data_IF_211654613745
#
_entry.id   IF_211654613745
#
_cell.length_a   1.000
_cell.length_b   1.000
_cell.length_c   1.000
_cell.angle_alpha   90.00
_cell.angle_beta   90.00
_cell.angle_gamma   90.00
#
_symmetry.space_group_name_H-M   'P 1'
#
loop_
_entity.id
_entity.type
_entity.pdbx_description
1 polymer ?
#
# COMPACT_ATOMS: atom_id res chain seq x y z
N UNK A 1 24.15 15.63 -16.79
CA UNK A 1 22.89 15.65 -16.70
C UNK A 1 22.35 16.34 -15.16
N UNK A 2 20.84 16.66 -15.66
CA UNK A 2 20.15 17.27 -14.43
C UNK A 2 20.06 16.03 -13.24
N UNK A 3 20.31 16.37 -11.69
CA UNK A 3 19.73 15.29 -10.91
C UNK A 3 18.32 14.65 -10.97
N UNK A 4 18.26 13.65 -10.45
CA UNK A 4 17.08 12.62 -10.76
C UNK A 4 15.75 13.59 -9.97
N UNK A 5 14.55 13.19 -10.24
CA UNK A 5 13.69 14.10 -10.18
C UNK A 5 13.15 13.82 -8.56
N UNK A 6 12.44 14.71 -8.39
CA UNK A 6 12.04 14.83 -6.73
C UNK A 6 11.19 13.86 -6.51
N UNK A 7 11.49 13.52 -5.00
CA UNK A 7 10.60 12.85 -4.82
C UNK A 7 8.73 12.81 -4.60
N UNK A 8 7.93 12.14 -5.38
CA UNK A 8 6.48 12.39 -5.73
C UNK A 8 5.71 12.25 -3.99
N UNK A 9 4.68 12.99 -3.31
CA UNK A 9 3.92 13.22 -2.09
C UNK A 9 3.88 11.71 -2.16
N UNK A 10 3.30 10.94 -2.57
CA UNK A 10 2.71 9.36 -1.98
C UNK A 10 3.90 7.97 -2.71
N UNK A 11 4.70 8.03 -3.23
CA UNK A 11 5.55 7.28 -3.93
C UNK A 11 5.12 6.86 -4.74
N UNK A 12 5.70 5.71 -5.74
CA UNK A 12 5.41 5.29 -7.13
C UNK A 12 5.81 5.90 -8.12
N UNK A 13 7.24 6.65 -8.04
CA UNK A 13 7.93 7.42 -8.92
C UNK A 13 8.69 6.71 -9.71
N UNK A 14 8.28 5.26 -9.76
CA UNK A 14 9.32 4.38 -10.76
C UNK A 14 9.25 4.26 -12.27
N UNK A 15 8.22 5.05 -12.74
CA UNK A 15 7.71 5.69 -14.01
C UNK A 15 8.85 7.07 -14.43
N UNK A 16 8.58 7.92 -13.36
CA UNK A 16 9.37 9.20 -13.36
C UNK A 16 10.58 9.05 -13.45
N UNK A 17 11.59 8.02 -12.69
CA UNK A 17 12.78 7.30 -12.56
C UNK A 17 13.12 6.92 -13.93
N UNK A 18 12.20 5.82 -14.69
CA UNK A 18 12.52 5.23 -15.64
C UNK A 18 12.10 6.44 -17.00
N UNK A 19 12.13 7.07 -17.05
CA UNK A 19 11.43 8.39 -17.64
C UNK A 19 13.22 9.53 -17.61
N UNK A 20 13.74 9.46 -16.55
CA UNK A 20 14.57 9.88 -16.53
C UNK A 20 15.86 9.95 -16.87
N UNK A 21 16.34 8.26 -16.64
CA UNK A 21 17.16 7.43 -16.84
C UNK A 21 17.41 6.93 -18.85
N UNK A 22 16.14 7.05 -19.01
CA UNK A 22 15.51 6.70 -20.92
C UNK A 22 16.00 4.92 -20.66
N UNK A 23 14.98 4.36 -19.79
CA UNK A 23 14.50 3.15 -19.68
C UNK A 23 13.07 2.95 -19.82
N UNK A 24 12.68 1.80 -19.55
CA UNK A 24 11.46 1.04 -20.00
C UNK A 24 11.46 0.88 -18.30
N UNK A 25 9.84 1.42 -17.63
CA UNK A 25 9.76 1.39 -16.36
C UNK A 25 9.58 -0.02 -15.55
N UNK A 26 10.12 -0.99 -16.63
CA UNK A 26 9.84 -2.22 -15.88
C UNK A 26 11.36 -3.05 -15.52
N UNK A 27 12.02 -1.71 -15.81
CA UNK A 27 13.50 -2.03 -15.91
C UNK A 27 14.06 -1.36 -14.63
N UNK A 28 13.29 -0.29 -13.80
CA UNK A 28 13.55 0.36 -12.73
C UNK A 28 12.51 -0.67 -11.13
N UNK A 29 13.56 -0.89 -10.32
CA UNK A 29 13.30 -1.46 -9.15
C UNK A 29 12.25 -0.39 -8.47
N UNK A 30 10.73 -0.04 -8.66
CA UNK A 30 10.22 0.58 -7.58
C UNK A 30 9.51 0.02 -6.16
N UNK A 31 10.67 0.31 -5.06
CA UNK A 31 10.41 0.27 -3.53
C UNK A 31 10.30 1.56 -2.74
N UNK A 32 9.45 2.84 -3.45
CA UNK A 32 8.76 3.71 -3.09
C UNK A 32 7.39 3.40 -2.59
N UNK A 33 6.71 2.18 -3.39
CA UNK A 33 5.57 1.89 -3.02
C UNK A 33 5.72 0.53 -2.97
N UNK A 34 5.06 0.60 -1.71
CA UNK A 34 5.12 -0.89 -0.66
C UNK A 34 3.69 -1.55 -1.36
N UNK A 35 3.98 -2.81 -1.95
CA UNK A 35 2.52 -4.02 -2.15
C UNK A 35 3.42 -5.10 -1.59
N UNK A 36 2.58 -6.23 -1.75
CA UNK A 36 3.01 -7.53 -1.84
C UNK A 36 4.16 -8.15 -2.46
N UNK A 37 5.09 -8.19 -1.51
CA UNK A 37 6.25 -9.07 -2.92
C UNK A 37 5.73 -10.63 -2.78
N UNK A 38 4.79 -11.10 -2.81
CA UNK A 38 4.86 -12.54 -2.64
C UNK A 38 3.76 -12.94 -2.93
N UNK A 39 2.32 -11.47 -3.61
CA UNK A 39 1.59 -12.33 -4.10
C UNK A 39 1.44 -13.10 -5.78
N UNK A 40 0.31 -13.62 -6.25
CA UNK A 40 1.09 -13.88 -7.47
C UNK A 40 0.81 -12.79 -8.26
N UNK A 41 1.36 -12.95 -9.78
CA UNK A 41 1.11 -12.08 -11.20
C UNK A 41 -0.37 -11.98 -10.82
N UNK A 42 -1.05 -10.60 -10.80
CA UNK A 42 -2.58 -10.15 -11.08
C UNK A 42 -2.63 -10.25 -12.89
N UNK A 43 -1.79 -10.51 -13.89
CA UNK A 43 -2.05 -9.97 -14.84
C UNK A 43 -2.61 -11.07 -15.67
N UNK A 44 -2.14 -12.61 -15.27
CA UNK A 44 -2.77 -13.55 -15.94
C UNK A 44 -4.79 -13.30 -15.80
N UNK A 45 -4.72 -13.32 -14.36
CA UNK A 45 -6.23 -13.12 -13.52
C UNK A 45 -6.69 -12.06 -14.45
N UNK A 46 -6.52 -10.44 -14.21
CA UNK A 46 -7.20 -9.58 -14.98
C UNK A 46 -7.45 -9.77 -16.40
N UNK A 47 -6.11 -10.63 -17.12
CA UNK A 47 -6.32 -10.91 -18.69
C UNK A 47 -7.38 -11.38 -19.04
N UNK A 48 -8.08 -12.24 -18.22
CA UNK A 48 -9.37 -13.03 -18.52
C UNK A 48 -10.65 -12.38 -18.37
N UNK A 49 -10.60 -10.80 -18.02
CA UNK A 49 -11.65 -10.05 -17.84
C UNK A 49 -11.45 -8.67 -18.74
N UNK A 50 -10.31 -8.42 -19.66
CA UNK A 50 -10.57 -7.39 -20.35
C UNK A 50 -11.49 -7.14 -21.39
N UNK A 51 -12.59 -8.17 -21.54
CA UNK A 51 -13.86 -7.62 -22.09
C UNK A 51 -14.65 -6.83 -21.44
N UNK A 52 -14.18 -6.84 -19.99
CA UNK A 52 -14.93 -5.83 -18.99
C UNK A 52 -14.77 -4.04 -19.04
N UNK A 53 -13.84 -3.76 -19.88
CA UNK A 53 -13.80 -2.42 -20.31
C UNK A 53 -14.40 -1.97 -21.13
N UNK A 54 -15.46 -2.58 -22.20
CA UNK A 54 -16.26 -1.89 -23.68
C UNK A 54 -17.55 -1.86 -22.94
N UNK A 55 -17.81 -1.80 -21.48
CA UNK A 55 -18.66 -1.42 -20.91
C UNK A 55 -19.30 -0.75 -19.48
N UNK A 56 -20.15 0.04 -18.66
CA UNK A 56 -20.30 0.96 -17.80
C UNK A 56 -20.06 -0.30 -16.93
N UNK A 57 -19.74 -0.73 -15.52
CA UNK A 57 -19.88 -1.58 -14.07
C UNK A 57 -21.27 -1.66 -13.66
N UNK A 58 -21.99 -3.24 -14.27
CA UNK A 58 -23.15 -3.32 -13.58
C UNK A 58 -23.45 -3.45 -12.20
N UNK A 59 -24.93 -3.56 -11.51
CA UNK A 59 -24.85 -3.63 -10.37
C UNK A 59 -24.77 -5.13 -9.96
N UNK A 60 -24.96 -6.07 -10.61
CA UNK A 60 -24.71 -7.45 -10.58
C UNK A 60 -23.39 -7.71 -10.44
N UNK A 61 -22.40 -7.05 -11.21
CA UNK A 61 -20.62 -7.51 -10.85
C UNK A 61 -20.42 -6.80 -9.56
N UNK A 62 -20.79 -5.64 -9.24
CA UNK A 62 -20.52 -4.73 -7.91
C UNK A 62 -20.88 -5.70 -6.94
N UNK A 63 -21.91 -6.42 -7.13
CA UNK A 63 -22.97 -7.08 -6.04
C UNK A 63 -21.88 -8.55 -5.23
N UNK A 64 -21.60 -8.72 -6.99
CA UNK A 64 -20.93 -10.35 -6.54
C UNK A 64 -19.26 -10.17 -6.56
N UNK A 65 -18.38 -8.69 -6.76
CA UNK A 65 -17.55 -8.45 -6.28
C UNK A 65 -17.52 -8.32 -4.16
N UNK A 66 -18.52 -7.85 -3.91
CA UNK A 66 -19.00 -7.02 -2.77
C UNK A 66 -19.03 -8.63 -2.05
N UNK A 67 -20.20 -9.73 -2.12
CA UNK A 67 -20.23 -10.98 -1.35
C UNK A 67 -18.81 -11.15 -1.31
N UNK A 68 -17.74 -11.45 -2.72
CA UNK A 68 -16.83 -11.99 -2.26
C UNK A 68 -15.83 -11.87 -1.20
N UNK A 69 -15.71 -10.45 -1.14
CA UNK A 69 -14.99 -9.83 -0.10
C UNK A 69 -15.83 -9.91 1.10
N UNK A 70 -17.11 -9.92 0.87
CA UNK A 70 -17.71 -10.35 2.99
C UNK A 70 -17.13 -11.65 3.04
N UNK A 71 -17.87 -12.41 2.47
CA UNK A 71 -17.30 -14.42 2.64
C UNK A 71 -15.76 -14.58 3.04
N UNK A 72 -14.73 -13.30 2.24
CA UNK A 72 -13.44 -13.79 2.32
C UNK A 72 -13.46 -13.26 4.18
N UNK A 73 -13.47 -11.69 4.24
CA UNK A 73 -13.03 -11.43 5.45
C UNK A 73 -14.75 -12.04 6.44
N UNK A 74 -15.22 -12.85 6.43
CA UNK A 74 -16.55 -13.71 7.17
C UNK A 74 -17.88 -12.22 7.48
N UNK A 75 -17.88 -11.13 7.18
CA UNK A 75 -18.59 -10.00 7.75
C UNK A 75 -20.04 -10.06 6.64
N UNK A 76 -21.06 -9.51 7.03
CA UNK A 76 -22.15 -9.06 6.79
C UNK A 76 -21.70 -8.37 5.07
N UNK A 77 -22.69 -8.10 3.84
CA UNK A 77 -22.28 -7.27 2.88
C UNK A 77 -22.63 -5.85 2.53
N UNK A 78 -24.09 -6.12 3.61
CA UNK A 78 -24.17 -4.76 4.16
C UNK A 78 -23.52 -4.05 5.23
N UNK A 79 -22.56 -4.30 5.03
CA UNK A 79 -21.66 -3.34 6.39
C UNK A 79 -20.48 -3.20 4.94
N UNK A 80 -20.20 -3.48 3.92
CA UNK A 80 -19.09 -3.22 2.99
C UNK A 80 -19.60 -2.24 2.01
N UNK A 81 -18.46 -1.46 1.64
CA UNK A 81 -18.93 -0.88 0.30
C UNK A 81 -17.45 -0.78 -0.13
N UNK A 82 -17.74 -1.61 -1.88
CA UNK A 82 -16.07 -0.98 -2.36
C UNK A 82 -16.26 0.51 -3.21
N UNK A 83 -14.91 0.90 -3.30
CA UNK A 83 -14.43 2.12 -3.07
C UNK A 83 -13.08 2.09 -4.69
N UNK A 84 -12.76 3.30 -5.16
CA UNK A 84 -12.12 3.15 -6.06
C UNK A 84 -10.52 3.57 -5.53
N UNK A 85 -9.86 2.43 -4.93
CA UNK A 85 -9.05 2.16 -3.99
C UNK A 85 -8.98 2.66 -2.77
N UNK A 86 -8.62 2.56 -1.91
CA UNK A 86 -8.25 3.55 -0.44
C UNK A 86 -8.57 4.80 -0.23
N UNK A 87 -8.01 5.31 -1.16
CA UNK A 87 -7.88 7.08 -1.35
C UNK A 87 -9.68 7.41 -1.18
N UNK A 88 -10.11 7.29 -2.07
CA UNK A 88 -11.52 7.09 -2.08
C UNK A 88 -12.83 6.63 -0.57
N UNK A 89 -11.93 5.31 -0.44
CA UNK A 89 -12.83 5.18 0.82
C UNK A 89 -12.60 6.03 2.21
N UNK A 90 -11.14 6.66 2.44
CA UNK A 90 -10.67 8.08 2.98
C UNK A 90 -11.64 9.09 2.74
N UNK A 91 -11.67 9.27 1.55
CA UNK A 91 -12.57 10.55 1.20
C UNK A 91 -14.16 10.47 1.70
N UNK A 92 -14.69 9.57 0.78
CA UNK A 92 -16.29 9.52 1.78
C UNK A 92 -16.00 9.05 3.24
N UNK A 93 -15.62 8.86 4.37
CA UNK A 93 -15.57 8.42 5.24
C UNK A 93 -15.32 9.88 6.05
N UNK A 94 -13.90 10.63 5.45
CA UNK A 94 -13.78 11.63 5.81
C UNK A 94 -14.84 13.12 5.29
N UNK A 95 -15.43 13.12 4.42
CA UNK A 95 -16.57 13.61 4.37
C UNK A 95 -17.82 13.74 5.35
N UNK A 96 -18.03 12.06 5.61
CA UNK A 96 -19.06 12.16 7.42
C UNK A 96 -19.02 12.54 8.23
N UNK A 97 -17.89 12.47 8.88
CA UNK A 97 -16.94 11.99 10.00
C UNK A 97 -16.17 13.28 10.57
N UNK A 98 -15.59 13.69 9.47
CA UNK A 98 -14.26 14.06 9.54
C UNK A 98 -13.27 13.84 10.41
N UNK A 99 -11.84 14.17 11.20
CA UNK A 99 -10.88 13.57 11.80
C UNK A 99 -9.98 14.27 12.03
N UNK A 100 -8.99 13.43 13.27
CA UNK A 100 -7.98 14.10 13.66
C UNK A 100 -6.92 12.85 13.52
N UNK A 101 -5.39 13.22 13.60
CA UNK A 101 -4.36 12.09 13.34
C UNK A 101 -3.67 12.52 14.28
N UNK A 102 -2.49 11.59 15.39
CA UNK A 102 -1.54 12.11 15.71
C UNK A 102 -0.43 11.56 14.79
N UNK A 103 0.47 12.63 14.39
CA UNK A 103 1.41 12.57 13.32
C UNK A 103 2.55 11.70 14.21
N UNK A 104 3.30 11.58 13.05
CA UNK A 104 3.23 11.58 11.55
C UNK A 104 2.25 10.43 11.59
N UNK A 105 1.51 10.62 10.15
CA UNK A 105 0.36 9.32 9.96
C UNK A 105 0.00 9.58 8.26
N UNK A 106 -0.65 9.42 7.61
CA UNK A 106 -1.01 9.11 6.26
C UNK A 106 -1.53 10.14 5.79
N UNK A 107 -0.92 11.32 4.73
CA UNK A 107 -1.20 12.61 4.43
C UNK A 107 -2.90 12.66 4.19
N UNK A 108 -3.44 12.09 3.47
CA UNK A 108 -4.91 11.85 3.08
C UNK A 108 -5.77 11.71 4.23
N UNK A 109 -5.32 11.71 5.37
CA UNK A 109 -6.39 11.58 6.29
C UNK A 109 -6.71 13.12 6.90
N UNK A 110 -8.15 13.00 6.96
CA UNK A 110 -8.79 13.98 7.82
C UNK A 110 -7.92 15.13 8.75
N UNK A 111 -7.77 16.39 9.06
CA UNK A 111 -7.26 16.92 9.95
C UNK A 111 -7.91 18.20 10.00
N UNK A 112 -9.14 18.14 10.16
CA UNK A 112 -10.73 19.03 10.41
C UNK A 112 -10.77 19.03 11.70
N UNK A 113 -10.56 18.36 12.86
CA UNK A 113 -11.20 17.64 14.19
C UNK A 113 -12.24 16.73 13.90
N UNK A 114 -12.85 16.04 14.89
CA UNK A 114 -13.26 14.54 14.98
C UNK A 114 -12.65 13.76 15.41
N UNK A 115 -13.18 12.50 15.29
CA UNK A 115 -12.45 11.25 15.42
C UNK A 115 -11.23 10.68 15.31
N UNK A 116 -10.60 9.91 16.14
CA UNK A 116 -9.38 9.91 16.03
C UNK A 116 -9.39 8.67 14.35
N UNK A 117 -8.35 9.11 13.66
CA UNK A 117 -7.85 8.26 12.46
C UNK A 117 -6.39 7.49 12.99
N UNK A 118 -6.13 6.50 12.14
CA UNK A 118 -5.22 5.76 12.72
C UNK A 118 -4.93 4.91 11.28
N UNK A 119 -3.75 4.40 10.76
CA UNK A 119 -3.52 3.67 9.90
C UNK A 119 -2.69 2.05 10.75
N UNK A 120 -3.05 0.97 10.75
CA UNK A 120 -2.54 -0.05 11.40
C UNK A 120 -2.14 -1.51 10.03
N UNK A 121 -0.59 -1.40 10.35
CA UNK A 121 0.24 -0.94 10.95
C UNK A 121 0.21 0.48 10.84
N UNK A 122 1.16 1.06 11.71
CA UNK A 122 1.19 2.62 11.56
C UNK A 122 2.24 2.57 10.43
N UNK A 123 1.42 3.74 9.55
CA UNK A 123 2.31 4.63 8.47
C UNK A 123 3.12 5.52 9.02
N UNK A 124 4.34 5.78 8.74
CA UNK A 124 5.08 5.35 7.96
C UNK A 124 5.63 4.20 9.04
N UNK A 125 5.43 4.04 10.06
CA UNK A 125 6.79 3.11 11.29
C UNK A 125 6.55 1.84 10.80
N UNK A 126 5.35 1.29 10.57
CA UNK A 126 5.19 -0.26 10.04
C UNK A 126 4.63 -1.09 11.47
N UNK A 127 4.66 0.06 12.34
CA UNK A 127 4.05 -0.77 13.97
C UNK A 127 2.91 -1.40 14.16
N UNK A 128 2.36 -2.52 14.30
CA UNK A 128 1.14 -2.99 14.30
C UNK A 128 0.89 -2.17 15.92
N UNK A 129 -0.45 -1.61 16.06
CA UNK A 129 -1.38 -0.85 17.11
C UNK A 129 -1.05 -2.43 18.34
N UNK A 130 -1.47 -1.80 19.89
CA UNK A 130 -1.36 -2.77 20.53
C UNK A 130 -2.83 -3.24 20.73
N UNK A 131 -3.25 -4.53 21.59
CA UNK A 131 -4.51 -4.97 21.45
C UNK A 131 -5.31 -3.47 22.67
N UNK A 132 -4.23 -2.99 23.47
CA UNK A 132 -5.29 -1.53 24.02
C UNK A 132 -5.26 -0.49 23.65
N UNK A 133 -5.32 -0.13 22.06
CA UNK A 133 -5.34 0.67 21.54
C UNK A 133 -6.42 1.20 20.21
N UNK A 134 -7.47 1.60 20.97
CA UNK A 134 -8.94 2.10 20.32
C UNK A 134 -8.36 3.25 19.20
N UNK A 135 -9.43 3.40 18.28
CA UNK A 135 -9.55 4.30 17.28
C UNK A 135 -10.76 4.07 16.96
N UNK A 136 -11.42 5.16 16.49
CA UNK A 136 -12.27 5.63 15.73
C UNK A 136 -12.81 5.08 14.16
N UNK A 137 -11.63 5.43 13.08
CA UNK A 137 -11.22 4.40 12.21
C UNK A 137 -9.72 3.99 11.80
N UNK A 138 -9.78 2.89 11.34
CA UNK A 138 -8.72 2.16 11.20
C UNK A 138 -8.64 2.59 9.69
N UNK A 139 -6.83 2.27 9.31
CA UNK A 139 -6.78 2.11 7.85
C UNK A 139 -5.81 0.84 7.67
N UNK A 140 -6.54 0.10 7.49
CA UNK A 140 -6.22 -1.57 7.40
C UNK A 140 -5.18 -1.52 6.02
N UNK A 141 -4.92 -0.87 5.18
CA UNK A 141 -5.03 -1.57 3.75
C UNK A 141 -3.28 -2.55 4.05
N UNK A 142 -2.20 -2.26 5.03
CA UNK A 142 -1.44 -3.07 5.37
C UNK A 142 -1.71 -4.21 5.98
N UNK A 143 -2.77 -4.27 7.04
CA UNK A 143 -3.28 -4.81 8.24
C UNK A 143 -3.06 -6.87 7.81
N UNK A 144 -3.74 -7.15 6.76
CA UNK A 144 -3.76 -8.38 6.11
C UNK A 144 -2.46 -8.81 6.15
N UNK A 145 -1.32 -8.09 5.27
CA UNK A 145 -0.28 -8.67 5.39
C UNK A 145 0.62 -8.69 6.58
N UNK A 146 0.45 -8.01 7.48
CA UNK A 146 0.93 -7.80 8.93
C UNK A 146 0.70 -8.52 9.98
N UNK A 147 -0.69 -9.09 9.92
CA UNK A 147 -1.41 -9.49 11.31
C UNK A 147 -2.03 -10.95 10.33
N UNK A 148 -1.93 -10.98 9.54
CA UNK A 148 -2.94 -12.89 9.13
C UNK A 148 -4.21 -12.53 8.80
N UNK A 149 -4.72 -11.47 8.92
CA UNK A 149 -6.19 -11.12 9.18
C UNK A 149 -6.68 -10.28 8.23
N UNK A 150 -8.01 -10.41 8.24
CA UNK A 150 -8.47 -9.28 6.88
C UNK A 150 -9.06 -8.01 7.67
N UNK A 151 -9.05 -7.96 8.77
CA UNK A 151 -9.45 -6.83 9.84
C UNK A 151 -9.11 -7.29 11.14
N UNK A 152 -8.64 -6.31 11.94
CA UNK A 152 -8.72 -6.20 13.60
C UNK A 152 -9.85 -6.65 14.13
N UNK A 153 -11.30 -6.53 13.58
CA UNK A 153 -12.26 -6.40 14.16
C UNK A 153 -12.89 -5.69 15.31
N UNK A 154 -12.26 -4.48 15.20
CA UNK A 154 -12.78 -3.44 16.68
C UNK A 154 -13.82 -3.54 16.70
N UNK A 155 -15.08 -3.63 17.78
CA UNK A 155 -16.54 -3.47 17.29
C UNK A 155 -16.61 -1.63 17.10
N UNK A 156 -17.55 -1.50 16.70
CA UNK A 156 -18.00 -0.14 16.13
C UNK A 156 -16.79 0.90 15.59
N UNK A 157 -15.88 0.58 15.20
CA UNK A 157 -14.53 1.26 14.91
C UNK A 157 -15.04 1.33 12.94
N UNK A 158 -14.79 1.87 12.45
CA UNK A 158 -14.92 2.10 10.86
C UNK A 158 -13.55 1.74 10.22
N UNK A 159 -13.65 0.63 9.33
CA UNK A 159 -12.31 0.69 8.59
C UNK A 159 -12.59 1.20 7.02
N UNK A 160 -11.42 1.77 6.98
CA UNK A 160 -10.75 1.82 5.52
C UNK A 160 -9.63 1.02 5.08
N UNK A 161 -9.83 0.52 3.93
CA UNK A 161 -9.24 -0.84 3.55
C UNK A 161 -8.72 -0.58 1.60
N UNK A 162 -7.85 -1.24 1.65
CA UNK A 162 -7.04 -1.52 0.13
C UNK A 162 -6.88 -2.52 0.11
N UNK A 163 -7.32 -3.07 -0.84
CA UNK A 163 -6.54 -4.36 -1.87
C UNK A 163 -5.39 -4.67 -2.59
N UNK A 164 -5.23 -3.29 -3.27
CA UNK A 164 -4.48 -3.26 -4.21
C UNK A 164 -2.90 -3.63 -3.62
N UNK A 165 -2.91 -2.90 -2.27
CA UNK A 165 -1.91 -3.90 -1.84
C UNK A 165 -1.56 -5.10 -1.64
N UNK A 166 -2.64 -5.60 -0.90
CA UNK A 166 -2.77 -6.70 -0.60
C UNK A 166 -2.54 -7.85 -2.18
N UNK A 167 -3.43 -7.14 -3.07
CA UNK A 167 -3.52 -8.23 -3.94
C UNK A 167 -2.22 -7.91 -5.80
N UNK A 168 -1.15 -6.96 -5.14
CA UNK A 168 -0.07 -6.38 -5.88
C UNK A 168 -0.69 -5.53 -6.86
N UNK A 169 -2.27 -5.09 -7.08
CA UNK A 169 -2.56 -4.93 -8.23
C UNK A 169 -3.04 -2.66 -8.17
N UNK A 170 -2.30 -2.03 -8.27
CA UNK A 170 -2.02 -0.32 -7.60
C UNK A 170 -2.67 0.04 -9.00
N UNK A 171 -2.85 -0.18 -10.17
CA UNK A 171 -3.61 0.06 -11.13
C UNK A 171 -5.17 -0.56 -11.41
N UNK A 172 -5.83 -1.51 -10.69
CA UNK A 172 -6.91 -1.73 -10.54
C UNK A 172 -8.08 -0.59 -9.68
N UNK A 173 -7.39 -0.19 -8.74
CA UNK A 173 -7.67 1.15 -7.91
C UNK A 173 -9.35 0.24 -6.81
N UNK A 174 -8.92 -0.74 -6.17
CA UNK A 174 -9.73 -1.28 -5.05
C UNK A 174 -9.62 -1.15 -4.03
N UNK A 175 -10.56 -0.95 -3.05
CA UNK A 175 -10.53 -0.76 -2.24
C UNK A 175 -11.98 -0.94 -0.97
N UNK A 176 -12.08 -0.70 0.07
CA UNK A 176 -13.11 -0.60 0.32
C UNK A 176 -13.43 -0.17 1.65
N UNK A 177 -14.63 0.42 2.31
CA UNK A 177 -15.26 0.53 3.94
C UNK A 177 -16.00 -0.59 4.43
N UNK A 178 -15.45 -0.58 5.64
CA UNK A 178 -16.07 -1.78 6.44
C UNK A 178 -16.75 -0.93 7.52
N UNK A 179 -18.17 -0.68 7.58
CA UNK A 179 -18.60 0.03 8.71
C UNK A 179 -20.37 -0.72 9.55
N UNK A 180 -20.92 0.03 10.16
CA UNK A 180 -21.84 -0.49 10.48
C UNK A 180 -23.56 -0.14 9.27
N UNK A 181 -24.19 -0.49 9.16
CA UNK A 181 -25.30 -0.03 7.88
C UNK A 181 -25.29 1.44 8.00
N UNK A 182 -25.39 1.79 8.58
CA UNK A 182 -25.69 3.90 8.48
C UNK A 182 -24.89 4.76 7.99
N UNK A 183 -23.53 3.63 8.67
CA UNK A 183 -22.40 4.36 7.64
C UNK A 183 -22.24 4.16 5.93
N UNK A 184 -21.91 2.58 5.81
CA UNK A 184 -22.46 2.61 4.49
C UNK A 184 -23.07 2.76 3.85
N UNK A 185 -24.18 3.28 4.12
CA UNK A 185 -25.78 3.77 3.38
C UNK A 185 -25.21 5.45 3.12
N UNK A 186 -24.47 6.10 4.35
CA UNK A 186 -24.30 7.37 4.40
C UNK A 186 -23.09 7.41 3.03
N UNK A 187 -21.97 6.71 3.24
CA UNK A 187 -21.32 7.02 2.09
C UNK A 187 -21.78 6.99 0.36
N UNK A 188 -22.57 5.55 0.46
CA UNK A 188 -23.06 4.92 -0.74
C UNK A 188 -23.66 6.50 -1.22
N UNK A 189 -24.30 7.33 -0.58
CA UNK A 189 -25.03 8.71 -1.12
C UNK A 189 -24.18 9.53 -1.53
N UNK A 190 -22.88 9.13 -0.86
CA UNK A 190 -22.05 10.48 -1.52
C UNK A 190 -21.12 9.99 -2.40
N UNK A 191 -20.75 8.46 -2.79
CA UNK A 191 -20.10 7.67 -3.87
C UNK A 191 -20.00 8.10 -5.58
N UNK A 192 -19.68 8.86 -6.34
CA UNK A 192 -19.57 8.45 -7.29
C UNK A 192 -20.57 7.34 -8.23
N UNK A 193 -21.22 7.69 -8.96
CA UNK A 193 -22.04 6.28 -10.34
C UNK A 193 -20.09 6.17 -10.39
N UNK A 194 -20.21 4.59 -10.80
CA UNK A 194 -19.86 4.10 -11.32
C UNK A 194 -18.42 4.04 -10.84
N UNK A 195 -18.03 4.60 -9.61
CA UNK A 195 -16.88 4.54 -8.68
C UNK A 195 -15.69 3.07 -8.82
N UNK A 196 -15.87 2.29 -9.09
CA UNK A 196 -15.55 1.18 -9.38
C UNK A 196 -15.91 0.95 -10.51
N UNK A 197 -14.64 0.54 -11.46
CA UNK A 197 -14.61 0.45 -12.49
C UNK A 197 -14.68 -1.52 -12.90
N UNK A 198 -15.59 -1.76 -13.78
CA UNK A 198 -16.21 -2.93 -14.68
C UNK A 198 -15.03 -3.59 -14.53
N UNK A 199 -13.66 -3.75 -14.82
CA UNK A 199 -12.61 -4.75 -15.13
C UNK A 199 -12.02 -5.12 -13.74
N UNK A 200 -12.09 -4.11 -12.54
CA UNK A 200 -12.08 -4.77 -11.24
C UNK A 200 -12.82 -5.20 -10.31
N UNK A 201 -14.45 -4.88 -10.91
CA UNK A 201 -15.08 -5.37 -9.97
C UNK A 201 -15.56 -7.28 -10.31
N UNK A 202 -15.15 -7.20 -11.94
CA UNK A 202 -15.58 -8.94 -12.38
C UNK A 202 -14.11 -9.37 -11.98
N UNK A 203 -13.12 -9.08 -12.46
CA UNK A 203 -11.60 -10.31 -12.01
C UNK A 203 -11.04 -9.78 -10.17
N UNK A 204 -12.15 -9.23 -9.50
CA UNK A 204 -12.10 -8.99 -7.95
C UNK A 204 -12.32 -10.46 -7.03
N UNK A 205 -13.21 -11.63 -7.82
CA UNK A 205 -13.58 -12.26 -6.85
C UNK A 205 -12.65 -13.53 -7.29
N UNK A 206 -11.73 -13.17 -8.18
CA UNK A 206 -10.54 -14.64 -9.03
C UNK A 206 -9.43 -13.87 -8.62
N UNK A 207 -9.15 -13.13 -8.21
CA UNK A 207 -8.14 -12.10 -7.28
C UNK A 207 -8.16 -12.63 -6.26
N UNK A 208 -9.28 -12.48 -5.65
CA UNK A 208 -9.46 -12.82 -4.02
C UNK A 208 -9.19 -13.96 -3.40
N UNK A 209 -9.44 -15.50 -4.69
CA UNK A 209 -9.58 -16.63 -4.42
C UNK A 209 -8.20 -17.16 -4.26
N UNK A 210 -6.79 -16.01 -4.84
CA UNK A 210 -5.61 -16.27 -4.74
C UNK A 210 -5.02 -15.59 -3.64
N UNK A 211 -5.72 -15.45 -2.26
CA UNK A 211 -5.37 -14.47 -1.26
C UNK A 211 -5.13 -15.64 -0.58
N UNK A 212 -3.38 -16.00 0.35
CA UNK A 212 -2.83 -16.96 1.77
C UNK A 212 -3.09 -16.05 2.19
N UNK A 213 -3.90 -15.03 3.19
CA UNK A 213 -3.44 -14.85 4.74
C UNK A 213 -2.74 -16.06 5.65
N UNK A 214 -2.60 -16.83 5.23
CA UNK A 214 -2.20 -17.73 6.18
C UNK A 214 -0.77 -18.18 5.99
N UNK A 215 0.12 -18.10 4.79
CA UNK A 215 1.12 -18.31 4.68
C UNK A 215 1.84 -17.04 4.05
N UNK A 216 1.04 -15.73 3.55
CA UNK A 216 2.05 -14.43 3.11
C UNK A 216 2.62 -13.79 4.29
N UNK A 217 2.17 -13.36 5.65
CA UNK A 217 2.62 -12.76 6.50
C UNK A 217 3.89 -13.29 6.85
N UNK A 218 4.57 -14.69 7.15
CA UNK A 218 5.08 -15.30 6.92
C UNK A 218 6.29 -14.96 6.26
N UNK A 219 6.05 -15.16 5.11
CA UNK A 219 6.89 -15.03 3.41
C UNK A 219 7.12 -13.37 3.76
N UNK A 220 6.51 -12.69 4.15
CA UNK A 220 6.93 -11.50 3.85
C UNK A 220 7.88 -10.93 5.15
N UNK A 221 7.55 -11.41 6.26
CA UNK A 221 8.72 -11.49 7.46
C UNK A 221 10.02 -11.89 6.94
N UNK A 222 9.36 -12.99 6.18
CA UNK A 222 11.13 -13.37 6.15
C UNK A 222 12.07 -12.66 5.03
N UNK A 223 11.30 -12.13 3.94
CA UNK A 223 11.68 -11.29 3.24
C UNK A 223 12.07 -9.98 3.36
N UNK A 224 11.52 -9.47 4.56
CA UNK A 224 11.59 -8.29 5.72
C UNK A 224 13.40 -8.40 5.95
N UNK A 225 13.61 -9.68 7.29
CA UNK A 225 14.41 -9.97 7.82
C UNK A 225 15.38 -10.15 6.39
N UNK A 226 15.72 -10.69 5.50
CA UNK A 226 16.75 -10.79 4.57
C UNK A 226 16.84 -9.47 3.61
N UNK A 227 16.29 -8.38 3.94
CA UNK A 227 16.31 -6.96 3.39
C UNK A 227 17.24 -6.36 4.80
N UNK A 228 16.70 -7.00 5.88
CA UNK A 228 17.60 -5.74 7.07
C UNK A 228 18.98 -6.62 7.22
N UNK A 229 18.69 -8.07 6.54
CA UNK A 229 20.57 -8.07 6.02
C UNK A 229 21.20 -7.83 4.92
N UNK A 230 20.17 -7.36 4.11
CA UNK A 230 21.34 -6.59 3.21
C UNK A 230 21.76 -4.79 3.52
N UNK A 231 20.45 -4.10 4.06
CA UNK A 231 20.94 -2.96 4.51
C UNK A 231 22.30 -3.37 5.53
N UNK A 232 21.85 -3.72 6.46
CA UNK A 232 23.05 -4.21 7.46
C UNK A 232 24.43 -4.42 6.68
N UNK A 233 24.47 -5.41 5.56
CA UNK A 233 25.87 -5.22 5.38
C UNK A 233 26.86 -4.04 4.69
N UNK A 234 25.60 -3.19 4.17
CA UNK A 234 26.13 -1.83 3.49
C UNK A 234 25.84 -0.62 4.75
N UNK A 235 25.65 -0.86 6.14
CA UNK A 235 25.78 0.26 6.91
C UNK A 235 25.12 1.06 7.84
N UNK A 236 23.60 0.52 6.83
CA UNK A 236 22.55 0.80 7.28
C UNK A 236 21.52 -0.22 8.06
N UNK A 237 21.16 0.76 9.10
CA UNK A 237 20.31 0.27 10.47
C UNK A 237 18.92 0.35 9.39
N UNK A 238 18.20 -0.37 9.88
CA UNK A 238 16.90 -0.32 10.12
C UNK A 238 15.98 0.26 11.38
N UNK A 239 15.33 0.31 11.20
CA UNK A 239 13.88 0.53 12.78
C UNK A 239 12.83 -1.07 12.56
N UNK A 240 12.87 -1.26 13.96
CA UNK A 240 11.44 -2.26 13.39
C UNK A 240 10.16 -1.86 12.79
N UNK A 241 9.92 -3.27 12.26
CA UNK A 241 8.71 -3.00 11.62
C UNK A 241 7.83 -4.44 11.46
N UNK A 242 6.68 -4.54 11.34
CA UNK A 242 6.16 -5.66 11.12
C UNK A 242 5.24 -5.40 9.93
N UNK A 243 5.57 -4.14 9.05
CA UNK A 243 4.93 -3.96 7.80
C UNK A 243 5.44 -4.47 6.56
N UNK A 244 5.26 -4.38 5.44
CA UNK A 244 5.77 -4.87 3.96
C UNK A 244 7.01 -3.76 4.05
N UNK A 245 7.87 -2.98 4.75
CA UNK A 245 8.42 -2.09 4.56
C UNK A 245 9.42 -1.73 5.61
N UNK A 246 10.51 -1.48 5.40
CA UNK A 246 11.25 -0.83 6.74
C UNK A 246 12.10 0.48 6.45
N UNK A 247 11.95 1.04 7.75
CA UNK A 247 12.24 2.45 7.71
C UNK A 247 13.89 2.63 8.26
N UNK A 248 14.77 3.91 7.39
CA UNK A 248 15.64 3.41 7.36
C UNK A 248 16.67 4.96 8.06
N UNK A 249 17.14 5.38 8.66
CA UNK A 249 17.88 6.75 8.66
C UNK A 249 19.04 6.62 7.77
N UNK A 250 19.30 7.32 6.65
CA UNK A 250 20.06 7.36 5.51
C UNK A 250 19.10 7.99 4.29
N UNK A 251 20.03 10.29 4.74
CA UNK A 251 19.54 10.98 4.06
C UNK A 251 20.19 10.71 2.50
N UNK A 252 19.64 11.58 1.83
CA UNK A 252 19.60 11.50 0.09
C UNK A 252 19.82 9.99 -0.44
N UNK A 253 19.46 8.93 0.13
CA UNK A 253 19.67 7.28 -0.47
C UNK A 253 18.69 7.30 -1.33
N UNK A 254 17.59 8.30 -1.38
CA UNK A 254 16.83 8.16 -2.99
C UNK A 254 17.66 9.00 -4.19
N UNK A 255 18.64 9.75 -3.91
CA UNK A 255 19.33 10.14 -5.16
C UNK A 255 20.39 9.32 -5.74
N UNK A 256 20.86 9.21 -4.79
CA UNK A 256 22.33 7.43 -4.88
C UNK A 256 21.72 6.69 -5.33
N UNK A 257 20.40 6.34 -5.07
CA UNK A 257 19.79 4.65 -5.87
C UNK A 257 19.48 5.21 -7.25
N UNK A 258 18.72 6.09 -7.37
CA UNK A 258 17.80 6.70 -8.13
C UNK A 258 18.58 6.39 -10.00
N UNK A 259 20.14 6.90 -9.94
CA UNK A 259 20.63 6.23 -11.20
C UNK A 259 21.25 4.91 -11.48
N UNK A 260 21.07 4.33 -10.37
CA UNK A 260 21.21 2.52 -10.44
C UNK A 260 19.72 1.74 -11.14
N UNK A 261 18.58 2.34 -11.00
CA UNK A 261 17.55 1.97 -11.18
C UNK A 261 16.54 1.33 -10.08
N UNK A 262 16.77 1.78 -8.45
CA UNK A 262 16.53 2.10 -8.30
C UNK A 262 15.38 2.70 -6.74
N UNK A 263 14.70 2.72 -6.98
CA UNK A 263 13.54 4.05 -6.03
C UNK A 263 13.52 3.29 -4.66
N UNK A 264 13.62 4.86 -4.09
CA UNK A 264 13.17 4.20 -2.19
C UNK A 264 12.03 5.60 -2.06
N UNK A 265 11.38 5.58 -0.96
CA UNK A 265 10.42 6.49 -0.69
C UNK A 265 11.40 7.48 0.63
N UNK A 266 11.28 8.58 -0.01
CA UNK A 266 12.12 10.03 1.11
C UNK A 266 10.59 10.01 1.80
N UNK A 267 11.19 10.13 3.52
CA UNK A 267 9.69 9.87 4.10
C UNK A 267 10.21 12.11 5.05
N UNK A 268 10.64 12.81 3.80
CA UNK A 268 10.14 14.44 3.99
C UNK A 268 8.74 14.62 4.40
N UNK A 269 8.12 14.03 3.27
CA UNK A 269 6.56 14.06 3.54
C UNK A 269 5.78 13.87 4.21
N UNK A 270 6.33 12.78 5.59
CA UNK A 270 5.83 12.54 7.09
C UNK A 270 6.35 13.26 8.09
N UNK A 271 6.98 14.60 7.24
CA UNK A 271 7.70 14.94 8.92
C UNK A 271 9.09 14.09 9.49
N UNK A 272 9.91 13.48 8.31
CA UNK A 272 10.44 12.91 8.60
C UNK A 272 11.61 13.02 7.77
N UNK A 273 12.19 13.96 8.19
CA UNK A 273 13.63 14.50 7.34
C UNK A 273 14.86 13.20 7.03
N UNK A 274 15.36 13.34 6.30
CA UNK A 274 16.58 11.98 6.65
C UNK A 274 16.09 10.84 6.78
N UNK A 275 15.12 10.44 6.78
CA UNK A 275 14.34 8.72 6.64
C UNK A 275 14.15 8.61 5.58
N UNK A 276 14.52 7.27 4.99
CA UNK A 276 13.95 6.56 3.93
C UNK A 276 12.99 5.63 4.10
N UNK A 277 12.25 5.04 3.86
CA UNK A 277 11.19 3.90 3.59
C UNK A 277 11.34 3.19 2.41
N UNK A 278 11.69 2.01 2.34
CA UNK A 278 12.17 1.16 1.62
C UNK A 278 11.19 -0.44 1.59
N UNK A 279 10.18 -0.69 0.25
CA UNK A 279 9.33 -1.60 0.23
C UNK A 279 10.27 -2.71 0.24
N UNK A 280 9.64 -3.94 1.57
CA UNK A 280 10.15 -5.21 1.06
C UNK A 280 10.06 -5.99 -0.38
N UNK A 281 11.15 -6.60 -1.17
CA UNK A 281 11.08 -6.60 -2.72
C UNK A 281 11.08 -8.28 -2.65
N UNK A 282 10.89 -8.63 -3.53
CA UNK A 282 10.87 -10.06 -4.01
C UNK A 282 12.59 -10.48 -4.29
N UNK A 283 12.56 -12.13 -4.29
CA UNK A 283 14.27 -12.29 -3.80
C UNK A 283 14.75 -11.51 -5.34
N UNK A 284 14.77 -11.32 -6.15
CA UNK A 284 14.96 -10.93 -7.20
C UNK A 284 15.27 -9.19 -7.16
N UNK A 285 14.43 -8.79 -6.18
CA UNK A 285 14.64 -6.95 -5.48
C UNK A 285 15.66 -7.03 -5.10
N UNK A 286 15.48 -8.31 -3.86
CA UNK A 286 16.94 -7.81 -2.68
C UNK A 286 17.95 -7.59 -3.67
N UNK A 287 18.49 -8.79 -4.53
CA UNK A 287 19.65 -8.83 -5.34
C UNK A 287 19.99 -7.51 -6.02
N UNK A 288 18.87 -6.91 -6.09
CA UNK A 288 18.97 -5.53 -7.27
C UNK A 288 19.20 -4.02 -6.49
N UNK A 289 18.80 -4.46 -5.20
CA UNK A 289 18.69 -3.39 -4.39
C UNK A 289 20.64 -3.64 -3.58
N UNK A 290 21.11 -4.53 -3.45
CA UNK A 290 22.19 -5.24 -2.91
C UNK A 290 23.20 -4.66 -3.95
N UNK A 291 22.95 -5.54 -5.09
CA UNK A 291 24.09 -4.08 -5.91
C UNK A 291 23.62 -3.03 -6.53
N UNK A 292 22.96 -2.37 -6.42
CA UNK A 292 22.82 -0.86 -6.40
C UNK A 292 23.23 -0.08 -5.11
N UNK A 293 23.11 -0.49 -3.92
CA UNK A 293 23.66 -0.13 -2.67
C UNK A 293 25.40 -0.45 -2.74
N UNK A 294 25.83 -1.55 -3.38
CA UNK A 294 27.25 -1.43 -3.54
C UNK A 294 27.85 -0.77 -4.93
N UNK A 295 27.31 -0.58 -5.58
CA UNK A 295 27.78 0.61 -6.68
C UNK A 295 27.61 1.90 -6.07
N UNK A 296 26.58 2.44 -5.34
CA UNK A 296 26.41 3.75 -4.86
C UNK A 296 27.76 4.32 -3.81
N UNK A 297 27.68 2.92 -2.86
CA UNK A 297 29.03 3.21 -2.04
C UNK A 297 30.34 3.60 -2.80
N UNK A 298 30.93 2.53 -3.87
CA UNK A 298 31.70 2.66 -4.46
C UNK A 298 32.19 4.48 -5.20
N UNK A 299 31.23 5.32 -5.28
CA UNK A 299 31.20 6.19 -5.95
C UNK A 299 30.95 7.13 -4.82
N UNK A 300 31.04 7.20 -4.12
CA UNK A 300 31.35 8.39 -2.83
C UNK A 300 33.15 8.13 -2.38
N UNK A 301 33.86 6.73 -2.95
CA UNK A 301 34.65 6.57 -1.90
C UNK A 301 35.79 7.28 -3.28
N UNK A 302 35.17 7.21 -4.45
CA UNK A 302 35.87 8.05 -5.75
C UNK A 302 35.87 9.28 -5.72
N UNK A 303 35.31 10.01 -4.91
CA UNK A 303 34.95 11.36 -4.76
C UNK A 303 35.31 12.13 -3.62
N UNK A 304 36.17 11.53 -2.86
CA UNK A 304 36.52 11.86 -1.34
C UNK A 304 38.07 11.41 -1.72
#
# INVERSE_FOLDING_TARGET
>A
MSGPPPAGLHGGDGAAIAAWLGVAPEQVLDLSASVNPVAPDPVPVVGRHLGAIGRYPSGADLARATRALADAMAVDPDRLQLTNGGAEAIALVAAEIGGSVIEPDFALYPRSGGPLWRSNPHNPTGLLASASTSCAVWDEAFYPLAAGAWTRGDPGAIVVGSLTKLLACPGLRLGYVLADENMIRRCQGRQPAWAVNSLAAEAMPDLLAAVDLATWPGQVAMLRAELEAVLHRHGLRSRPSQACWLLVDAPGLRARLAPHGVVVRDCASFGLPGVTRIAVPSRAGLARLDEALSRSGASERKAQ
#
